data_IF_805346293682
#
_entry.id   IF_805346293682
#
_cell.length_a   1.000
_cell.length_b   1.000
_cell.length_c   1.000
_cell.angle_alpha   90.00
_cell.angle_beta   90.00
_cell.angle_gamma   90.00
#
_symmetry.space_group_name_H-M   'P 1'
#
loop_
_entity.id
_entity.type
_entity.pdbx_description
1 polymer ?
#
# COMPACT_ATOMS: atom_id res chain seq x y z
N UNK A 1 -5.02 -5.94 22.16
CA UNK A 1 -5.45 -5.11 21.08
C UNK A 1 -6.86 -4.01 21.52
N UNK A 2 -7.39 -3.21 21.48
CA UNK A 2 -8.53 -2.66 21.75
C UNK A 2 -9.05 -3.20 20.40
N UNK A 3 -10.66 -3.54 20.80
CA UNK A 3 -11.97 -4.27 20.01
C UNK A 3 -12.16 -2.65 18.91
N UNK A 4 -12.01 -3.12 17.84
CA UNK A 4 -12.30 -2.01 17.12
C UNK A 4 -14.12 -2.25 16.33
N UNK A 5 -14.75 -1.91 15.95
CA UNK A 5 -16.00 -1.96 15.47
C UNK A 5 -16.37 -2.72 14.56
N UNK A 6 -15.28 -2.65 13.60
CA UNK A 6 -15.13 -3.81 12.46
C UNK A 6 -14.70 -5.08 12.66
N UNK A 7 -13.81 -5.28 14.04
CA UNK A 7 -14.12 -6.52 14.65
C UNK A 7 -14.63 -7.49 15.11
N UNK A 8 -16.21 -6.58 15.76
CA UNK A 8 -17.03 -6.56 16.38
C UNK A 8 -17.92 -7.30 15.36
N UNK A 9 -17.96 -6.26 14.36
CA UNK A 9 -19.03 -6.76 13.05
C UNK A 9 -18.48 -7.66 12.69
N UNK A 10 -17.74 -8.33 12.06
CA UNK A 10 -16.75 -9.64 11.67
C UNK A 10 -17.06 -10.51 12.55
N UNK A 11 -16.88 -10.34 14.16
CA UNK A 11 -17.33 -11.66 15.13
C UNK A 11 -18.76 -11.67 15.06
N UNK A 12 -19.70 -11.00 14.53
CA UNK A 12 -20.87 -11.25 14.77
C UNK A 12 -21.17 -11.73 13.06
N UNK A 13 -20.56 -11.76 11.90
CA UNK A 13 -20.64 -12.53 10.88
C UNK A 13 -20.41 -13.71 10.80
N UNK A 14 -19.19 -13.92 11.51
CA UNK A 14 -18.66 -15.27 12.29
C UNK A 14 -19.78 -16.18 12.65
N UNK A 15 -20.36 -15.38 13.67
CA UNK A 15 -21.09 -16.40 14.57
C UNK A 15 -22.63 -16.53 13.29
N UNK A 16 -23.35 -15.56 12.45
CA UNK A 16 -24.63 -15.58 11.81
C UNK A 16 -23.86 -16.38 10.47
N UNK A 17 -23.08 -16.72 9.59
CA UNK A 17 -22.91 -17.18 8.75
C UNK A 17 -22.13 -18.75 9.24
N UNK A 18 -22.34 -19.20 10.51
CA UNK A 18 -21.61 -20.93 10.71
C UNK A 18 -21.90 -22.00 9.83
N UNK A 19 -23.22 -21.78 9.57
CA UNK A 19 -24.35 -23.01 8.54
C UNK A 19 -23.25 -22.91 7.06
N UNK A 20 -22.75 -21.55 6.63
CA UNK A 20 -21.74 -22.07 5.46
C UNK A 20 -20.17 -22.07 5.89
N UNK A 21 -19.35 -22.93 5.93
CA UNK A 21 -18.22 -23.18 6.76
C UNK A 21 -17.10 -22.24 5.71
N UNK A 22 -17.26 -22.29 4.58
CA UNK A 22 -16.35 -21.44 3.57
C UNK A 22 -16.57 -20.16 3.84
N UNK A 23 -17.78 -19.36 4.36
CA UNK A 23 -17.81 -17.92 4.47
C UNK A 23 -17.46 -17.59 6.35
N UNK A 24 -17.76 -18.30 7.17
CA UNK A 24 -17.73 -18.15 7.89
C UNK A 24 -16.01 -18.08 8.59
N UNK A 25 -15.60 -19.23 7.71
CA UNK A 25 -13.68 -19.17 7.71
C UNK A 25 -13.30 -18.28 6.67
N UNK A 26 -13.78 -17.81 5.59
CA UNK A 26 -13.13 -16.31 5.00
C UNK A 26 -13.32 -14.82 6.15
N UNK A 27 -14.19 -14.67 7.23
CA UNK A 27 -14.18 -13.87 8.07
C UNK A 27 -13.61 -14.16 9.06
N UNK A 28 -13.09 -15.35 9.25
CA UNK A 28 -12.62 -15.74 10.88
C UNK A 28 -10.70 -15.21 9.98
N UNK A 29 -10.40 -15.74 8.98
CA UNK A 29 -9.38 -15.37 8.51
C UNK A 29 -8.86 -13.80 8.49
N UNK A 30 -10.28 -13.16 8.10
CA UNK A 30 -10.13 -11.66 7.61
C UNK A 30 -9.91 -10.97 9.37
N UNK A 31 -10.49 -11.36 10.32
CA UNK A 31 -10.35 -11.04 11.76
C UNK A 31 -8.58 -11.63 12.27
N UNK A 32 -8.23 -12.33 11.85
CA UNK A 32 -6.56 -12.58 11.64
C UNK A 32 -5.78 -12.26 10.96
N UNK A 33 -6.39 -11.48 9.89
CA UNK A 33 -5.07 -10.87 8.64
C UNK A 33 -4.06 -9.81 9.33
N UNK A 34 -3.93 -9.01 10.38
CA UNK A 34 -2.70 -8.64 10.77
C UNK A 34 -1.70 -9.53 11.34
N UNK A 35 -1.92 -11.11 11.55
CA UNK A 35 -0.92 -12.17 12.40
C UNK A 35 -0.80 -13.23 11.02
N UNK A 36 -1.83 -13.56 10.26
CA UNK A 36 -1.77 -14.56 9.16
C UNK A 36 -2.04 -13.77 7.72
N UNK A 37 -1.80 -13.20 6.79
CA UNK A 37 -1.98 -12.85 5.54
C UNK A 37 -2.37 -13.69 4.26
N UNK A 38 -0.88 -14.39 4.51
CA UNK A 38 -1.29 -16.00 3.67
C UNK A 38 -2.55 -16.71 3.32
N UNK A 39 -3.08 -17.29 4.92
CA UNK A 39 -4.51 -17.67 5.10
C UNK A 39 -5.60 -17.17 4.49
N UNK A 40 -5.17 -15.97 4.64
CA UNK A 40 -6.47 -14.79 4.12
C UNK A 40 -6.16 -15.07 2.61
N UNK A 41 -5.49 -15.00 2.06
CA UNK A 41 -4.94 -14.39 0.61
C UNK A 41 -5.28 -15.80 -0.43
N UNK A 42 -4.89 -17.22 0.36
CA UNK A 42 -5.46 -18.29 0.00
C UNK A 42 -6.75 -18.31 -0.01
N UNK A 43 -7.47 -18.47 1.08
CA UNK A 43 -9.42 -18.52 1.16
C UNK A 43 -9.88 -17.32 -0.17
N UNK A 44 -9.28 -16.06 -0.10
CA UNK A 44 -10.06 -15.35 -0.94
C UNK A 44 -9.94 -15.81 -2.57
N UNK A 45 -8.68 -16.30 -2.61
CA UNK A 45 -8.46 -16.61 -3.98
C UNK A 45 -8.83 -17.95 -4.39
N UNK A 46 -8.95 -19.06 -3.79
CA UNK A 46 -10.52 -19.75 -3.15
C UNK A 46 -12.24 -19.66 -3.49
N UNK A 47 -12.31 -18.58 -2.88
CA UNK A 47 -13.89 -18.11 -3.18
C UNK A 47 -14.07 -16.94 -4.28
N UNK A 48 -12.86 -16.49 -4.40
CA UNK A 48 -12.35 -16.08 -6.22
C UNK A 48 -12.43 -17.05 -7.18
N UNK A 49 -12.29 -17.77 -7.56
CA UNK A 49 -12.29 -19.31 -8.38
C UNK A 49 -13.30 -19.41 -8.45
N UNK A 50 -14.07 -20.08 -7.53
CA UNK A 50 -15.62 -20.65 -6.99
C UNK A 50 -16.83 -20.10 -7.34
N UNK A 51 -16.45 -18.38 -7.16
CA UNK A 51 -17.72 -17.42 -7.57
C UNK A 51 -18.97 -17.78 -6.13
N UNK A 52 -17.88 -17.75 -4.93
CA UNK A 52 -18.53 -18.09 -4.07
C UNK A 52 -19.73 -16.57 -3.71
N UNK A 53 -19.15 -15.82 -4.00
CA UNK A 53 -20.00 -14.53 -3.36
C UNK A 53 -21.34 -14.52 -3.73
N UNK A 54 -21.64 -15.26 -5.47
CA UNK A 54 -22.66 -15.52 -6.09
C UNK A 54 -23.74 -16.07 -4.88
N UNK A 55 -23.47 -17.30 -4.43
CA UNK A 55 -24.65 -17.92 -3.55
C UNK A 55 -24.32 -17.33 -2.43
N UNK A 56 -23.56 -16.35 -1.78
CA UNK A 56 -23.80 -15.43 -0.70
C UNK A 56 -24.67 -14.21 -0.91
N UNK A 57 -25.02 -13.53 -2.30
CA UNK A 57 -25.83 -12.94 -2.29
C UNK A 57 -25.23 -11.48 -3.37
N UNK A 58 -23.93 -11.33 -3.48
CA UNK A 58 -23.11 -10.26 -4.12
C UNK A 58 -23.25 -10.24 -5.51
N UNK A 59 -23.51 -9.21 -5.98
CA UNK A 59 -23.21 -8.92 -7.11
C UNK A 59 -21.75 -9.46 -8.18
N UNK A 60 -21.12 -8.83 -7.16
CA UNK A 60 -19.23 -8.74 -7.24
C UNK A 60 -18.45 -9.04 -6.05
N UNK A 61 -17.39 -9.70 -6.78
CA UNK A 61 -15.97 -10.37 -5.51
C UNK A 61 -15.91 -9.20 -4.48
N UNK A 62 -15.94 -7.79 -5.63
CA UNK A 62 -15.52 -6.71 -4.95
C UNK A 62 -16.91 -5.90 -4.07
N UNK A 63 -17.91 -6.24 -4.21
CA UNK A 63 -18.94 -5.89 -3.42
C UNK A 63 -19.06 -7.00 -2.21
N UNK A 64 -18.61 -7.94 -1.96
CA UNK A 64 -18.62 -9.07 -1.00
C UNK A 64 -17.43 -8.84 -0.02
N UNK A 65 -16.12 -8.45 -0.78
CA UNK A 65 -15.19 -8.28 0.26
C UNK A 65 -14.94 -6.61 0.87
N UNK A 66 -15.65 -5.81 -0.22
CA UNK A 66 -16.02 -4.48 0.71
C UNK A 66 -17.32 -4.44 1.64
N UNK A 67 -18.21 -5.03 1.40
CA UNK A 67 -19.39 -5.02 2.43
C UNK A 67 -18.98 -5.80 3.59
N UNK A 68 -18.72 -7.16 3.34
CA UNK A 68 -18.73 -8.17 3.93
C UNK A 68 -17.27 -8.08 5.34
N UNK A 69 -16.20 -8.30 4.27
CA UNK A 69 -14.91 -8.04 5.10
C UNK A 69 -14.58 -6.92 5.38
N UNK A 70 -14.71 -5.98 4.99
CA UNK A 70 -14.52 -4.18 4.77
C UNK A 70 -13.16 -4.24 4.48
N UNK A 71 -12.50 -5.30 2.95
CA UNK A 71 -11.44 -5.40 2.60
C UNK A 71 -11.74 -4.15 1.39
N UNK A 72 -10.56 -3.19 0.82
CA UNK A 72 -11.01 -2.43 -0.35
C UNK A 72 -10.47 -3.14 -1.54
N UNK A 73 -11.05 -3.16 -2.75
CA UNK A 73 -10.42 -4.01 -3.75
C UNK A 73 -9.24 -3.79 -3.91
N UNK A 74 -8.47 -2.74 -3.85
CA UNK A 74 -6.56 -2.59 -3.80
C UNK A 74 -6.03 -3.49 -2.85
N UNK A 75 -6.66 -3.87 -2.13
CA UNK A 75 -5.97 -4.55 -0.64
C UNK A 75 -5.78 -5.76 -1.06
N UNK A 76 -7.39 -6.62 -1.44
CA UNK A 76 -7.47 -7.84 -2.19
C UNK A 76 -6.59 -8.10 -3.37
N UNK A 77 -6.41 -7.11 -4.28
CA UNK A 77 -5.76 -7.34 -5.20
C UNK A 77 -4.38 -7.59 -5.34
N UNK A 78 -3.57 -6.49 -3.94
CA UNK A 78 -2.28 -6.98 -3.68
C UNK A 78 -2.13 -7.98 -2.86
N UNK A 79 -3.14 -8.61 -1.68
CA UNK A 79 -2.69 -9.73 -1.59
C UNK A 79 -3.00 -11.38 -2.05
N UNK A 80 -3.68 -11.24 -2.58
CA UNK A 80 -4.06 -12.33 -3.83
C UNK A 80 -2.91 -12.66 -4.91
N UNK A 81 -2.50 -11.36 -4.97
CA UNK A 81 -1.36 -10.72 -6.38
C UNK A 81 0.10 -11.30 -6.02
N UNK A 82 0.73 -10.88 -3.93
CA UNK A 82 1.59 -11.17 -3.83
C UNK A 82 1.60 -13.14 -3.09
N UNK A 83 0.29 -13.64 -2.63
CA UNK A 83 0.49 -14.94 -2.55
C UNK A 83 0.58 -15.68 -3.67
N UNK A 84 0.05 -15.39 -4.77
CA UNK A 84 0.21 -15.77 -6.36
C UNK A 84 1.79 -15.72 -6.61
N UNK A 85 2.14 -14.65 -6.57
CA UNK A 85 3.46 -14.20 -6.63
C UNK A 85 4.41 -14.94 -5.48
N UNK A 86 4.55 -15.50 -4.90
CA UNK A 86 5.21 -17.05 -3.79
C UNK A 86 4.89 -17.92 -3.67
N UNK A 87 3.48 -18.59 -4.42
CA UNK A 87 3.49 -19.74 -4.88
C UNK A 87 4.40 -19.87 -6.11
N UNK A 88 4.51 -19.08 -6.61
CA UNK A 88 5.18 -19.45 -7.97
C UNK A 88 7.01 -18.99 -8.22
N UNK A 89 7.54 -18.08 -7.45
CA UNK A 89 8.60 -17.52 -7.35
C UNK A 89 9.48 -18.04 -6.21
N UNK A 90 8.84 -18.08 -4.86
CA UNK A 90 9.41 -17.96 -3.84
C UNK A 90 8.17 -19.00 -2.97
N UNK A 91 7.91 -20.28 -3.06
CA UNK A 91 7.02 -21.24 -2.35
C UNK A 91 7.91 -22.09 -1.28
N UNK A 92 8.92 -21.59 -0.97
CA UNK A 92 9.79 -21.85 0.94
C UNK A 92 9.37 -20.80 1.61
N UNK A 93 8.95 -19.65 1.00
CA UNK A 93 8.20 -18.76 2.20
C UNK A 93 7.29 -19.07 2.92
N UNK A 94 5.91 -19.28 1.74
CA UNK A 94 4.58 -20.17 2.32
C UNK A 94 5.21 -21.17 3.49
N UNK A 95 5.90 -21.80 2.98
CA UNK A 95 6.52 -23.11 4.17
C UNK A 95 6.95 -22.51 5.51
N UNK A 96 7.22 -21.36 5.94
CA UNK A 96 7.56 -20.24 7.09
C UNK A 96 6.57 -20.74 8.22
N UNK A 97 7.12 -20.63 9.24
CA UNK A 97 6.65 -20.83 10.50
C UNK A 97 5.86 -19.53 11.25
N UNK A 98 6.70 -18.54 10.91
CA UNK A 98 6.60 -17.12 11.11
C UNK A 98 7.09 -16.67 12.36
N UNK A 99 7.87 -17.76 13.13
CA UNK A 99 8.49 -17.67 14.22
C UNK A 99 10.18 -17.37 14.01
N UNK A 100 10.85 -18.56 13.02
CA UNK A 100 12.24 -18.83 13.24
C UNK A 100 12.46 -18.25 11.95
N UNK A 101 11.08 -18.20 10.83
CA UNK A 101 11.87 -17.32 9.56
C UNK A 101 10.52 -16.53 9.45
N UNK A 102 10.66 -15.23 9.15
CA UNK A 102 9.44 -14.16 8.86
C UNK A 102 9.21 -14.20 7.63
N UNK A 103 7.97 -14.19 7.86
CA UNK A 103 7.09 -14.04 6.75
C UNK A 103 6.93 -12.56 6.49
N UNK A 104 7.22 -12.27 5.35
CA UNK A 104 7.45 -10.67 4.48
C UNK A 104 5.43 -10.25 4.48
N UNK A 105 5.72 -9.21 4.33
CA UNK A 105 4.66 -8.66 4.95
C UNK A 105 4.11 -8.61 2.96
N UNK A 106 2.81 -8.65 3.05
CA UNK A 106 2.18 -8.35 1.18
C UNK A 106 2.51 -7.23 0.82
N UNK A 107 2.10 -6.52 1.17
CA UNK A 107 2.84 -4.81 0.84
C UNK A 107 4.09 -4.93 0.20
N UNK A 108 5.29 -5.45 0.96
CA UNK A 108 6.22 -5.68 0.60
C UNK A 108 6.35 -7.06 -0.81
N UNK A 109 5.99 -7.57 -0.73
CA UNK A 109 5.64 -8.73 -1.61
C UNK A 109 5.15 -8.23 -3.09
N UNK A 110 4.38 -7.39 -2.75
CA UNK A 110 3.86 -6.49 -3.64
C UNK A 110 4.73 -6.01 -4.51
N UNK A 111 5.41 -4.85 -3.62
CA UNK A 111 6.66 -4.23 -4.37
C UNK A 111 7.21 -5.08 -5.61
N UNK A 112 7.89 -6.03 -4.91
CA UNK A 112 8.48 -7.05 -5.38
C UNK A 112 8.31 -7.20 -6.42
N UNK A 113 6.74 -8.13 -6.76
CA UNK A 113 6.24 -8.55 -7.78
C UNK A 113 6.13 -7.45 -8.66
N UNK A 114 6.22 -5.77 -8.44
CA UNK A 114 5.87 -5.17 -9.29
C UNK A 114 6.98 -5.29 -9.85
N UNK A 115 7.69 -4.77 -8.93
CA UNK A 115 9.48 -4.33 -9.72
C UNK A 115 9.97 -5.71 -10.69
N UNK A 116 9.59 -6.74 -10.32
CA UNK A 116 9.80 -8.05 -11.48
C UNK A 116 8.99 -7.68 -12.99
N UNK A 117 8.01 -7.38 -12.50
CA UNK A 117 6.56 -7.42 -13.99
C UNK A 117 7.23 -5.94 -14.80
N UNK A 118 8.31 -4.77 -14.24
CA UNK A 118 8.20 -3.65 -15.12
C UNK A 118 9.63 -4.06 -15.95
N UNK A 119 10.51 -5.20 -14.90
CA UNK A 119 11.89 -5.37 -15.91
C UNK A 119 12.63 -4.40 -16.21
N UNK A 120 12.70 -3.23 -15.53
CA UNK A 120 13.54 -2.19 -15.60
C UNK A 120 14.73 -1.76 -14.82
N UNK A 121 14.60 -2.86 -14.63
CA UNK A 121 15.73 -2.38 -13.17
C UNK A 121 17.20 -3.32 -13.44
N UNK A 122 18.08 -2.77 -13.27
CA UNK A 122 19.15 -3.81 -13.11
C UNK A 122 19.42 -5.14 -12.34
N UNK A 123 19.88 -5.74 -12.48
CA UNK A 123 19.92 -7.39 -12.15
C UNK A 123 20.59 -7.86 -10.76
N UNK A 124 21.67 -6.91 -10.63
CA UNK A 124 21.95 -6.27 -9.01
C UNK A 124 21.19 -6.08 -8.49
N UNK A 125 20.34 -5.36 -8.10
CA UNK A 125 19.13 -4.45 -7.57
C UNK A 125 17.73 -5.35 -7.25
N UNK A 126 17.92 -6.08 -8.99
CA UNK A 126 16.65 -6.75 -8.33
C UNK A 126 17.42 -8.31 -7.12
N UNK A 127 18.70 -8.32 -7.58
CA UNK A 127 18.84 -9.68 -6.27
C UNK A 127 19.12 -8.92 -4.71
N UNK A 128 19.06 -7.53 -4.93
CA UNK A 128 19.34 -7.17 -3.58
C UNK A 128 17.94 -6.61 -3.15
N UNK A 129 16.86 -6.72 -4.14
CA UNK A 129 15.50 -5.91 -2.96
C UNK A 129 14.62 -7.27 -3.09
N UNK A 130 15.19 -8.67 -4.05
CA UNK A 130 14.49 -10.46 -3.59
C UNK A 130 14.86 -10.35 -1.92
N UNK A 131 16.12 -10.25 -1.92
CA UNK A 131 16.95 -10.73 -0.72
C UNK A 131 16.68 -9.64 0.44
N UNK A 132 16.12 -8.87 0.19
CA UNK A 132 15.75 -7.59 0.95
C UNK A 132 14.17 -7.90 1.95
N UNK A 133 13.36 -8.68 0.56
CA UNK A 133 12.10 -8.47 1.13
C UNK A 133 12.19 -9.80 1.57
N UNK A 134 12.20 -10.90 0.55
CA UNK A 134 11.74 -12.20 1.17
C UNK A 134 12.79 -13.06 2.32
N UNK A 135 14.20 -12.79 2.31
CA UNK A 135 15.13 -13.10 3.53
C UNK A 135 15.09 -12.14 4.20
N UNK A 136 15.79 -10.89 4.48
CA UNK A 136 15.63 -10.48 5.82
C UNK A 136 14.08 -9.73 5.95
N UNK A 137 12.61 -9.63 5.51
CA UNK A 137 11.84 -9.78 6.06
C UNK A 137 11.49 -7.90 5.75
N UNK A 138 12.26 -6.92 4.62
CA UNK A 138 12.06 -5.64 5.19
C UNK A 138 11.09 -5.24 4.80
N UNK A 139 10.08 -4.17 5.37
CA UNK A 139 9.14 -3.63 5.63
C UNK A 139 8.96 -2.37 4.03
N UNK A 140 7.87 -2.27 3.45
CA UNK A 140 7.43 -1.51 2.70
C UNK A 140 8.53 -0.30 2.56
N UNK A 141 8.28 0.97 3.36
CA UNK A 141 8.80 2.17 4.02
C UNK A 141 10.35 1.62 3.37
N UNK A 142 10.85 0.38 3.82
CA UNK A 142 12.40 0.73 3.96
C UNK A 142 13.11 0.20 2.52
N UNK A 143 11.98 -0.74 1.69
CA UNK A 143 12.64 -1.07 -0.13
C UNK A 143 11.93 -0.14 -0.91
N UNK A 144 10.94 0.90 -0.54
CA UNK A 144 10.74 2.32 -1.16
C UNK A 144 11.86 3.04 -1.28
N UNK A 145 12.14 3.46 0.23
CA UNK A 145 13.42 4.01 0.09
C UNK A 145 14.39 3.97 -0.25
N UNK A 146 15.06 2.72 -0.11
CA UNK A 146 16.04 1.95 -1.14
C UNK A 146 16.05 1.90 -2.44
N UNK A 147 14.91 1.21 -3.26
CA UNK A 147 14.90 0.67 -4.04
C UNK A 147 13.50 1.05 -5.10
N UNK A 148 12.96 2.21 -4.48
CA UNK A 148 12.07 3.29 -5.42
C UNK A 148 12.45 3.54 -6.77
N UNK A 149 13.55 4.04 -6.50
CA UNK A 149 14.24 5.46 -7.85
C UNK A 149 14.38 4.49 -8.48
N UNK A 150 15.30 3.48 -8.19
CA UNK A 150 15.98 2.15 -9.40
C UNK A 150 15.16 1.38 -10.08
N UNK A 151 14.11 1.34 -9.44
CA UNK A 151 12.85 -0.24 -9.89
C UNK A 151 12.00 -0.23 -9.88
N UNK A 152 11.80 1.73 -9.86
CA UNK A 152 10.60 2.36 -10.43
C UNK A 152 10.91 3.39 -11.05
N UNK A 153 11.83 3.56 -12.25
CA UNK A 153 12.63 4.57 -12.45
C UNK A 153 11.90 5.86 -13.44
N UNK A 154 11.45 6.99 -12.54
CA UNK A 154 10.54 8.02 -13.44
C UNK A 154 11.27 8.67 -14.07
N UNK A 155 11.06 9.34 -15.41
CA UNK A 155 11.88 10.16 -16.10
C UNK A 155 11.88 11.72 -15.65
N UNK A 156 12.74 12.01 -16.43
CA UNK A 156 13.03 13.97 -15.65
C UNK A 156 11.50 14.58 -15.83
N UNK A 157 11.22 14.66 -16.62
CA UNK A 157 9.78 15.18 -16.61
C UNK A 157 8.32 14.93 -15.50
N UNK A 158 8.65 13.65 -15.32
CA UNK A 158 8.03 13.25 -14.59
C UNK A 158 8.32 13.17 -12.61
N UNK A 159 9.67 13.56 -12.81
CA UNK A 159 11.08 13.94 -11.78
C UNK A 159 10.56 15.79 -11.26
N UNK A 160 10.58 15.97 -12.33
CA UNK A 160 10.57 17.46 -12.58
C UNK A 160 9.49 18.53 -12.28
N UNK A 161 8.01 17.66 -12.58
CA UNK A 161 6.29 17.44 -12.36
C UNK A 161 6.59 17.56 -10.49
N UNK A 162 6.70 16.22 -9.55
CA UNK A 162 6.92 15.60 -8.77
C UNK A 162 7.43 16.59 -7.64
N UNK A 163 8.77 17.08 -8.08
CA UNK A 163 9.19 18.15 -7.61
C UNK A 163 8.74 19.27 -7.13
N UNK A 164 8.24 19.98 -8.38
CA UNK A 164 7.75 21.16 -8.17
C UNK A 164 6.04 21.22 -7.80
N UNK A 165 5.54 20.01 -7.64
CA UNK A 165 4.29 20.10 -6.93
C UNK A 165 5.24 19.56 -4.98
N UNK A 166 6.10 18.91 -4.90
CA UNK A 166 6.37 19.30 -3.49
C UNK A 166 6.68 20.74 -2.89
N UNK A 167 7.37 21.37 -3.96
CA UNK A 167 7.85 22.79 -3.42
C UNK A 167 6.59 23.31 -3.36
N UNK A 168 5.68 23.07 -4.59
CA UNK A 168 4.54 24.40 -4.41
C UNK A 168 3.77 23.89 -2.94
N UNK A 169 3.11 22.06 -2.30
CA UNK A 169 2.73 22.37 -1.07
C UNK A 169 3.80 23.13 0.36
N UNK A 170 4.83 22.63 0.18
CA UNK A 170 5.70 23.08 1.36
C UNK A 170 5.77 24.73 1.34
N UNK A 171 6.04 25.42 0.25
CA UNK A 171 6.06 26.50 0.07
C UNK A 171 4.38 27.62 1.10
N UNK A 172 3.72 26.63 0.51
CA UNK A 172 2.16 26.90 0.60
C UNK A 172 1.40 26.92 1.87
N UNK A 173 2.04 25.52 2.48
CA UNK A 173 2.34 25.76 4.05
C UNK A 173 2.86 26.08 4.98
N UNK A 174 4.51 26.86 4.66
CA UNK A 174 4.87 27.65 5.37
C UNK A 174 4.41 28.81 5.18
N UNK A 175 4.01 29.75 4.02
CA UNK A 175 3.26 31.17 3.94
C UNK A 175 2.34 31.08 4.84
N UNK A 176 1.33 29.94 4.85
CA UNK A 176 0.18 30.40 6.03
C UNK A 176 0.96 30.01 7.19
N UNK A 177 1.95 29.20 7.63
CA UNK A 177 2.24 29.44 9.13
C UNK A 177 2.96 30.29 9.29
N UNK A 178 3.43 31.52 8.64
CA UNK A 178 4.11 32.95 8.54
C UNK A 178 3.40 33.60 9.23
N UNK A 179 2.06 33.63 8.10
CA UNK A 179 1.00 34.78 8.66
C UNK A 179 0.70 34.67 10.41
N UNK A 180 0.28 33.11 10.84
CA UNK A 180 -0.39 33.22 12.31
C UNK A 180 0.93 32.98 13.06
N UNK A 181 1.87 33.40 12.57
CA UNK A 181 3.39 33.04 13.79
C UNK A 181 4.00 33.94 14.24
N UNK A 182 4.28 33.70 15.29
CA UNK A 182 4.72 35.07 16.81
C UNK A 182 6.57 34.60 16.67
N UNK A 183 6.66 33.10 16.41
CA UNK A 183 8.01 33.00 16.82
C UNK A 183 8.95 33.69 15.44
N UNK A 184 9.34 34.29 14.22
CA UNK A 184 9.68 35.48 14.13
C UNK A 184 9.61 37.07 13.88
N UNK A 185 10.39 37.54 14.05
CA UNK A 185 10.16 39.24 13.90
C UNK A 185 8.85 39.17 12.85
N UNK A 186 8.08 40.39 12.85
CA UNK A 186 6.89 39.71 11.38
C UNK A 186 8.00 40.92 9.92
N UNK A 187 8.53 41.38 10.13
CA UNK A 187 9.38 41.75 8.79
C UNK A 187 10.28 40.75 8.32
N UNK A 188 10.89 40.07 9.24
CA UNK A 188 11.46 38.57 8.21
C UNK A 188 10.27 37.44 7.94
N UNK A 189 9.11 37.34 8.45
CA UNK A 189 8.14 36.93 8.11
C UNK A 189 7.44 37.04 6.69
N UNK A 190 7.64 38.98 6.52
CA UNK A 190 7.09 39.41 5.31
C UNK A 190 7.92 39.35 4.35
N UNK A 191 9.28 38.90 4.71
CA UNK A 191 10.18 38.89 3.60
C UNK A 191 10.39 37.75 2.67
N UNK A 192 10.27 36.75 3.91
CA UNK A 192 10.13 35.10 3.49
C UNK A 192 8.51 34.62 2.32
N UNK A 193 7.72 35.58 2.81
CA UNK A 193 6.41 35.68 2.15
C UNK A 193 6.27 36.08 1.10
N UNK A 194 7.18 37.28 0.54
CA UNK A 194 6.81 37.28 -0.52
C UNK A 194 7.86 36.68 -1.42
N UNK A 195 8.82 36.15 -0.54
CA UNK A 195 10.13 35.48 -1.65
C UNK A 195 8.96 34.02 -2.10
N UNK A 196 8.48 33.09 -1.07
CA UNK A 196 7.78 32.10 -1.37
C UNK A 196 6.53 32.72 -2.03
N UNK A 197 5.02 34.09 -2.30
CA UNK A 197 4.81 34.09 -3.39
C UNK A 197 5.52 33.78 -4.73
N UNK A 198 6.49 34.78 -4.66
CA UNK A 198 7.37 34.75 -6.50
C UNK A 198 7.51 33.27 -6.82
N UNK A 199 8.07 32.14 -5.74
CA UNK A 199 8.27 30.86 -5.88
C UNK A 199 7.17 29.94 -6.73
N UNK A 200 5.59 30.19 -6.03
CA UNK A 200 4.75 29.67 -6.39
C UNK A 200 3.87 30.17 -7.60
N UNK A 201 4.31 31.43 -7.89
CA UNK A 201 3.75 32.57 -8.72
C UNK A 201 4.61 31.41 -10.26
N UNK A 202 6.15 31.45 -10.00
CA UNK A 202 7.25 30.65 -10.98
C UNK A 202 6.71 29.03 -11.19
N UNK A 203 6.47 28.59 -10.21
CA UNK A 203 5.97 27.12 -10.22
C UNK A 203 4.66 26.67 -10.79
N UNK A 204 3.44 27.71 -10.99
CA UNK A 204 2.64 28.05 -11.50
C UNK A 204 2.59 28.03 -13.09
N UNK A 205 3.21 28.84 -13.30
CA UNK A 205 3.57 29.67 -14.84
C UNK A 205 4.29 28.27 -15.47
N UNK A 206 4.92 27.21 -14.89
CA UNK A 206 5.89 26.19 -15.39
C UNK A 206 4.82 24.89 -15.70
N UNK A 207 3.76 24.47 -15.47
CA UNK A 207 2.57 23.85 -15.16
C UNK A 207 1.46 24.29 -16.66
N UNK A 208 0.92 25.51 -16.06
CA UNK A 208 0.67 26.32 -17.52
C UNK A 208 1.50 25.87 -18.11
N UNK A 209 2.52 25.77 -19.03
CA UNK A 209 3.39 25.40 -20.43
C UNK A 209 3.63 24.02 -21.00
N UNK A 210 3.50 23.19 -19.52
CA UNK A 210 3.75 21.84 -19.44
C UNK A 210 2.21 21.43 -20.03
N UNK A 211 1.03 22.35 -19.56
CA UNK A 211 -0.18 21.71 -20.13
C UNK A 211 -1.04 21.94 -21.93
#
# INVERSE_FOLDING_TARGET
MPRTKTDAALEAAELEYQDDPERAELVRRTRRFKSSWIELAEALMQAQRDHSWKRWGYDSFDDYTKGELHLRPETVQKLVGSFVFLKKRAPEVLSRDGLQAHIPSYQAVDFLRRAESEDRAPAEAMGELRKKVLEDGATLPTVTKKFGDVVFPIDATERKSRDAAGLRNVATRLRELLADTRAVPRRLADEVTESLSRLLEELGAEEERAA
#
